data_IF_355878111062
#
_entry.id   IF_355878111062
#
_cell.length_a   1.000
_cell.length_b   1.000
_cell.length_c   1.000
_cell.angle_alpha   90.00
_cell.angle_beta   90.00
_cell.angle_gamma   90.00
#
_symmetry.space_group_name_H-M   'P 1'
#
loop_
_entity.id
_entity.type
_entity.pdbx_description
1 polymer ?
#
# COMPACT_ATOMS: atom_id res chain seq x y z
N UNK A 1 -1.44 -5.30 -1.00
CA UNK A 1 -0.35 -5.03 -1.47
C UNK A 1 0.80 -4.15 -1.04
N UNK A 2 1.70 -3.53 -1.73
CA UNK A 2 3.18 -2.66 -1.08
C UNK A 2 3.81 -1.64 -2.33
N UNK A 3 3.96 -0.56 -1.76
CA UNK A 3 4.56 0.14 -2.99
C UNK A 3 5.10 -0.46 -3.96
N UNK A 4 4.85 0.04 -5.28
CA UNK A 4 5.71 -1.03 -6.38
C UNK A 4 7.12 -0.38 -6.68
N UNK A 5 7.50 0.59 -6.31
CA UNK A 5 9.45 1.11 -5.79
C UNK A 5 9.78 1.49 -4.75
N UNK A 6 11.08 0.75 -4.04
CA UNK A 6 11.57 0.99 -3.07
C UNK A 6 12.25 2.31 -2.96
N UNK A 7 12.57 3.00 -2.38
CA UNK A 7 13.61 3.61 -1.71
C UNK A 7 14.71 3.44 -1.93
N UNK A 8 15.30 4.70 -2.96
CA UNK A 8 16.45 4.38 -3.31
C UNK A 8 17.04 3.89 -4.82
N UNK A 9 15.68 3.31 -5.23
CA UNK A 9 15.84 2.60 -6.41
C UNK A 9 15.73 3.24 -7.80
N UNK A 10 16.09 2.80 -9.23
CA UNK A 10 16.60 3.53 -10.21
C UNK A 10 15.37 3.62 -10.78
N UNK A 11 15.36 5.48 -11.04
CA UNK A 11 13.78 5.64 -11.51
C UNK A 11 14.31 5.68 -13.45
N UNK A 12 15.07 5.10 -13.68
CA UNK A 12 15.15 4.10 -15.02
C UNK A 12 14.22 3.15 -15.30
N UNK A 13 13.78 2.71 -13.91
CA UNK A 13 12.87 1.09 -14.07
C UNK A 13 11.21 1.22 -14.15
N UNK A 14 11.17 2.85 -13.66
CA UNK A 14 9.68 2.94 -12.93
C UNK A 14 8.85 2.80 -14.14
N UNK A 15 8.83 3.70 -14.98
CA UNK A 15 7.67 3.33 -16.82
C UNK A 15 7.34 2.14 -16.59
N UNK A 16 8.48 1.07 -16.78
CA UNK A 16 8.07 -0.19 -16.79
C UNK A 16 7.72 -1.11 -16.02
N UNK A 17 8.42 -0.54 -14.58
CA UNK A 17 7.23 -1.52 -13.70
C UNK A 17 5.79 -0.91 -13.14
N UNK A 18 6.05 0.10 -13.67
CA UNK A 18 4.44 0.80 -13.44
C UNK A 18 3.56 -0.44 -14.63
N UNK A 19 4.15 0.17 -16.10
CA UNK A 19 2.98 -0.83 -17.03
C UNK A 19 2.48 -2.21 -16.34
N UNK A 20 3.87 -2.66 -15.69
CA UNK A 20 3.32 -4.67 -15.77
C UNK A 20 2.75 -4.63 -14.56
N UNK A 21 2.51 -3.54 -13.26
CA UNK A 21 2.10 -3.99 -12.48
C UNK A 21 0.85 -3.42 -12.21
N UNK A 22 0.29 -2.22 -13.09
CA UNK A 22 -1.09 -1.42 -13.22
C UNK A 22 -1.64 -2.41 -13.60
N UNK A 23 -1.81 -3.54 -13.76
CA UNK A 23 -2.58 -4.56 -13.89
C UNK A 23 -3.34 -5.39 -12.67
N UNK A 24 -2.57 -5.35 -11.29
CA UNK A 24 -2.43 -6.08 -10.45
C UNK A 24 -2.59 -4.83 -9.28
N UNK A 25 -2.96 -3.37 -9.61
CA UNK A 25 -3.65 -2.51 -8.40
C UNK A 25 -4.65 -2.92 -7.75
N UNK A 26 -4.85 -2.51 -6.57
CA UNK A 26 -5.72 -3.31 -5.98
C UNK A 26 -7.10 -2.49 -5.73
N UNK A 27 -7.80 -2.36 -6.67
CA UNK A 27 -9.17 -1.83 -7.11
C UNK A 27 -10.24 -2.29 -6.27
N UNK A 28 -11.72 -1.91 -6.05
CA UNK A 28 -13.22 -2.47 -5.92
C UNK A 28 -13.74 -3.65 -6.78
N UNK A 29 -13.01 -3.34 -8.05
CA UNK A 29 -13.17 -5.02 -8.79
C UNK A 29 -12.57 -5.85 -8.63
N UNK A 30 -10.86 -5.39 -8.15
CA UNK A 30 -10.43 -6.95 -7.32
C UNK A 30 -10.37 -7.36 -6.09
N UNK A 31 -11.23 -6.39 -5.13
CA UNK A 31 -11.78 -6.75 -3.99
C UNK A 31 -13.02 -7.90 -3.82
N UNK A 32 -13.85 -7.61 -5.00
CA UNK A 32 -14.90 -7.79 -5.13
C UNK A 32 -14.95 -9.48 -5.67
N UNK A 33 -13.47 -9.50 -6.85
CA UNK A 33 -13.02 -10.97 -6.94
C UNK A 33 -12.58 -11.78 -6.33
N UNK A 34 -12.74 -11.31 -4.73
CA UNK A 34 -12.25 -12.34 -3.94
C UNK A 34 -13.84 -13.18 -3.46
N UNK A 35 -14.87 -12.79 -4.41
CA UNK A 35 -16.25 -13.29 -3.80
C UNK A 35 -16.52 -13.05 -2.38
N UNK A 36 -15.62 -12.78 -1.58
CA UNK A 36 -15.70 -12.61 0.45
C UNK A 36 -16.69 -11.08 0.80
N UNK A 37 -17.84 -11.10 0.89
CA UNK A 37 -18.23 -9.95 1.80
C UNK A 37 -17.46 -9.40 2.74
N UNK A 38 -16.72 -10.03 3.57
CA UNK A 38 -15.95 -9.79 4.53
C UNK A 38 -14.51 -9.65 4.20
N UNK A 39 -13.81 -9.44 3.00
CA UNK A 39 -12.99 -9.14 2.37
C UNK A 39 -12.07 -8.06 3.21
N UNK A 40 -11.15 -8.64 3.93
CA UNK A 40 -9.91 -6.98 4.16
C UNK A 40 -8.85 -6.60 3.64
N UNK A 41 -8.67 -5.45 3.65
CA UNK A 41 -7.27 -4.92 2.73
C UNK A 41 -5.98 -4.76 3.87
N UNK A 42 -4.93 -5.09 3.81
CA UNK A 42 -3.66 -4.74 4.30
C UNK A 42 -2.98 -3.79 3.42
N UNK A 43 -1.86 -2.84 3.96
CA UNK A 43 -1.09 -2.51 3.21
C UNK A 43 0.34 -2.09 4.75
N UNK A 44 1.91 -2.27 4.20
CA UNK A 44 2.49 -2.23 5.40
C UNK A 44 2.63 -0.41 5.58
N UNK A 45 2.46 0.13 4.84
CA UNK A 45 2.51 1.80 5.25
C UNK A 45 4.15 2.07 4.27
N UNK A 46 4.12 3.26 4.21
CA UNK A 46 3.54 4.46 3.50
C UNK A 46 2.64 3.84 2.10
N UNK A 47 1.80 4.14 1.48
CA UNK A 47 0.93 3.75 0.46
C UNK A 47 0.49 4.96 -0.86
N UNK A 48 0.89 4.86 -1.90
CA UNK A 48 0.16 5.79 -2.87
C UNK A 48 -1.12 5.69 -3.82
N UNK A 49 -1.64 6.00 -2.57
CA UNK A 49 -2.95 5.93 -2.85
C UNK A 49 -3.72 7.17 -3.55
N UNK A 50 -3.48 8.16 -3.33
CA UNK A 50 -3.56 9.60 -3.70
C UNK A 50 -2.41 10.46 -4.37
N UNK A 51 -2.51 11.78 -4.27
CA UNK A 51 -1.82 12.92 -5.08
C UNK A 51 -0.76 13.74 -4.08
N UNK A 52 -1.66 13.70 -2.80
CA UNK A 52 -1.16 14.20 -1.81
C UNK A 52 -0.43 14.90 -1.45
N UNK A 53 0.93 13.84 -1.46
CA UNK A 53 2.18 14.17 -1.40
C UNK A 53 3.22 13.99 -2.23
N UNK A 54 4.44 15.30 -1.65
CA UNK A 54 4.92 15.28 -2.88
C UNK A 54 5.32 14.31 -4.20
N UNK A 55 5.64 12.98 -3.51
CA UNK A 55 5.90 12.07 -4.48
C UNK A 55 4.84 11.45 -5.51
N UNK A 56 3.62 11.49 -4.89
CA UNK A 56 2.12 11.06 -5.86
C UNK A 56 2.05 12.03 -6.38
N UNK A 57 1.48 13.43 -6.12
CA UNK A 57 2.11 14.66 -7.35
C UNK A 57 2.68 14.27 -8.21
N UNK A 58 3.88 14.30 -8.29
CA UNK A 58 4.91 13.65 -9.24
C UNK A 58 4.96 12.82 -10.28
N UNK A 59 4.47 11.12 -9.53
CA UNK A 59 3.98 10.21 -10.34
C UNK A 59 2.91 10.79 -11.21
N UNK A 60 1.66 11.35 -10.58
CA UNK A 60 0.53 12.00 -11.20
C UNK A 60 0.69 12.50 -12.47
N UNK A 61 1.62 13.84 -12.24
CA UNK A 61 2.17 14.85 -13.02
C UNK A 61 3.05 13.50 -14.39
N UNK A 62 3.93 12.61 -14.17
CA UNK A 62 4.54 11.84 -15.05
C UNK A 62 4.27 10.53 -15.60
N UNK A 63 3.45 10.07 -15.21
CA UNK A 63 2.61 8.80 -15.81
C UNK A 63 1.23 8.79 -15.54
N UNK A 64 1.38 9.77 -15.24
CA UNK A 64 -0.46 9.98 -15.83
C UNK A 64 -1.39 9.17 -14.70
N UNK A 65 -1.13 9.13 -13.96
CA UNK A 65 -1.90 8.14 -12.54
C UNK A 65 -2.18 8.49 -10.95
N UNK A 66 -3.08 8.93 -10.59
CA UNK A 66 -3.74 9.37 -9.64
C UNK A 66 -3.14 8.03 -8.28
N UNK A 67 -3.36 7.11 -8.60
CA UNK A 67 -2.71 6.39 -7.49
C UNK A 67 -1.91 5.21 -8.03
N UNK A 68 -1.01 4.07 -7.29
CA UNK A 68 -0.29 3.16 -7.38
C UNK A 68 -0.92 2.11 -7.22
N UNK A 69 -0.23 1.16 -6.13
CA UNK A 69 -0.56 -0.17 -5.51
C UNK A 69 -2.33 -0.46 -5.04
N UNK A 70 -2.71 0.81 -4.80
CA UNK A 70 -4.34 0.58 -4.56
C UNK A 70 -5.23 2.22 -4.88
N UNK A 71 -6.35 1.84 -4.86
CA UNK A 71 -6.95 3.22 -5.12
C UNK A 71 -7.45 3.79 -3.89
N UNK A 72 -7.53 4.75 -4.16
CA UNK A 72 -8.22 5.76 -2.76
C UNK A 72 -9.23 5.11 -2.35
N UNK A 73 -10.05 4.89 -2.90
CA UNK A 73 -11.59 4.36 -2.60
C UNK A 73 -11.58 3.03 -1.92
N UNK A 74 -10.46 1.96 -2.00
CA UNK A 74 -10.55 0.97 -0.93
C UNK A 74 -8.74 1.56 0.20
N UNK A 75 -8.31 1.98 0.21
CA UNK A 75 -7.59 2.69 0.85
C UNK A 75 -8.20 3.14 2.43
N UNK A 76 -9.63 4.31 1.91
CA UNK A 76 -10.68 4.72 2.76
C UNK A 76 -11.63 4.09 3.28
N UNK A 77 -11.52 2.45 2.90
CA UNK A 77 -12.72 1.99 2.58
C UNK A 77 -13.05 1.11 4.22
N UNK A 78 -14.55 0.99 4.36
CA UNK A 78 -14.18 -0.26 5.82
C UNK A 78 -13.42 -1.24 5.79
N UNK A 79 -13.25 -1.84 4.39
CA UNK A 79 -12.47 -2.87 4.11
C UNK A 79 -11.57 -2.79 4.78
N UNK A 80 -10.71 -1.55 4.48
CA UNK A 80 -9.38 -1.24 4.71
C UNK A 80 -9.08 -1.25 6.80
N UNK A 81 -7.78 -2.42 6.65
CA UNK A 81 -7.25 -2.38 8.27
C UNK A 81 -6.16 -1.65 8.08
N UNK A 82 -5.91 -0.82 7.23
CA UNK A 82 -4.40 -0.35 7.39
C UNK A 82 -3.10 0.26 8.48
N UNK A 83 -4.41 0.95 9.29
CA UNK A 83 -3.88 1.41 10.49
C UNK A 83 -3.95 0.67 11.58
N UNK A 84 -4.79 -0.14 11.78
CA UNK A 84 -4.87 -1.37 12.76
C UNK A 84 -3.72 -2.45 12.52
N UNK A 85 -3.15 -2.43 11.91
CA UNK A 85 -1.85 -3.39 11.15
C UNK A 85 -0.83 -2.48 11.48
N UNK A 86 -0.59 -0.68 11.30
CA UNK A 86 0.57 0.05 11.51
C UNK A 86 0.98 0.21 13.05
N UNK A 87 -0.54 0.23 13.49
CA UNK A 87 -0.45 0.14 15.46
C UNK A 87 0.22 -0.89 15.71
N UNK A 88 -0.24 -2.18 15.29
CA UNK A 88 0.02 -3.54 15.96
C UNK A 88 1.39 -3.72 15.36
N UNK A 89 2.23 -2.83 14.69
CA UNK A 89 3.61 -3.11 14.58
C UNK A 89 4.47 -2.50 16.35
N UNK A 90 3.55 -1.52 16.70
CA UNK A 90 3.94 -1.18 18.18
C UNK A 90 4.22 -2.60 19.33
N UNK A 91 2.62 -3.32 19.14
CA UNK A 91 3.07 -4.55 20.03
C UNK A 91 3.51 -5.85 19.75
N UNK A 92 3.39 -5.94 18.42
CA UNK A 92 4.10 -7.36 18.42
C UNK A 92 6.04 -7.01 18.19
N UNK A 93 6.33 -5.78 18.07
CA UNK A 93 7.68 -5.31 18.64
C UNK A 93 8.39 -4.98 20.30
N UNK A 94 7.38 -5.19 20.96
CA UNK A 94 6.52 -4.72 22.45
C UNK A 94 6.91 -6.32 22.94
N UNK A 95 6.54 -7.27 22.14
CA UNK A 95 6.46 -8.70 22.50
C UNK A 95 7.59 -9.37 22.28
N UNK A 96 7.86 -8.99 21.68
CA UNK A 96 9.52 -9.69 20.61
C UNK A 96 10.55 -8.96 21.61
N UNK A 97 10.37 -8.08 21.98
CA UNK A 97 11.78 -7.50 23.24
C UNK A 97 11.04 -8.30 24.45
N UNK A 98 10.00 -8.29 25.16
CA UNK A 98 9.97 -8.85 25.85
C UNK A 98 10.19 -10.25 26.15
N UNK A 99 9.81 -10.90 24.98
CA UNK A 99 10.53 -12.34 25.01
C UNK A 99 11.33 -12.81 24.96
N UNK A 100 12.51 -11.86 24.78
CA UNK A 100 13.53 -11.58 24.37
C UNK A 100 14.94 -11.15 24.79
N UNK A 101 14.63 -10.40 25.74
CA UNK A 101 15.67 -9.16 26.60
C UNK A 101 14.76 -8.72 28.26
N UNK A 102 13.18 -9.28 27.97
CA UNK A 102 13.00 -8.54 29.30
C UNK A 102 13.04 -9.98 30.51
N UNK A 103 13.54 -9.78 31.19
CA UNK A 103 13.81 -10.22 32.18
C UNK A 103 13.56 -9.40 33.87
#
# INVERSE_FOLDING_TARGET
TDVWMSMGEDKSGWAERIRLLTPYRVTREVMAGAGNPHVKFMHCLPAFHDTDTEIGAFIGKEYGIDCMEVTDEVFESDASIVFDQAENRLHTIKALLVATIGN
#
